data_IF_276631136053
#
_entry.id   IF_276631136053
#
_cell.length_a   1.000
_cell.length_b   1.000
_cell.length_c   1.000
_cell.angle_alpha   90.00
_cell.angle_beta   90.00
_cell.angle_gamma   90.00
#
_symmetry.space_group_name_H-M   'P 1'
#
loop_
_entity.id
_entity.type
_entity.pdbx_description
1 polymer ?
#
# COMPACT_ATOMS: atom_id res chain seq x y z
N UNK A 1 12.12 38.66 -21.82
CA UNK A 1 12.71 37.46 -22.18
C UNK A 1 13.30 36.10 -21.59
N UNK A 2 12.21 35.62 -21.38
CA UNK A 2 12.69 34.31 -22.27
C UNK A 2 13.88 33.28 -21.68
N UNK A 3 13.78 32.16 -21.01
CA UNK A 3 12.74 31.10 -21.00
C UNK A 3 13.60 30.07 -20.00
N UNK A 4 13.10 29.26 -19.38
CA UNK A 4 12.95 27.75 -19.70
C UNK A 4 13.39 26.82 -20.05
N UNK A 5 13.81 25.84 -19.18
CA UNK A 5 14.67 24.76 -19.28
C UNK A 5 14.03 23.62 -17.94
N UNK A 6 13.18 22.52 -18.14
CA UNK A 6 12.90 21.09 -17.38
C UNK A 6 14.46 20.74 -16.52
N UNK A 7 14.46 20.48 -15.73
CA UNK A 7 15.34 19.45 -15.09
C UNK A 7 14.56 18.32 -14.40
N UNK A 8 14.20 17.50 -15.08
CA UNK A 8 14.08 15.49 -15.39
C UNK A 8 14.34 15.41 -14.20
N UNK A 9 14.17 15.03 -13.28
CA UNK A 9 14.48 13.89 -12.16
C UNK A 9 13.76 12.20 -12.85
N UNK A 10 15.33 11.40 -12.86
CA UNK A 10 14.90 10.18 -14.27
C UNK A 10 14.06 9.05 -12.92
N UNK A 11 13.62 8.10 -13.40
CA UNK A 11 12.73 7.14 -13.55
C UNK A 11 13.94 6.42 -12.60
N UNK A 12 14.23 5.87 -12.11
CA UNK A 12 15.14 5.00 -10.71
C UNK A 12 14.54 4.24 -10.61
N UNK A 13 14.29 2.69 -10.92
CA UNK A 13 14.38 1.03 -10.45
C UNK A 13 14.34 1.24 -8.76
N UNK A 14 13.49 1.10 -8.32
CA UNK A 14 13.90 0.68 -6.78
C UNK A 14 13.42 -0.53 -6.24
N UNK A 15 14.59 -1.35 -5.44
CA UNK A 15 15.39 -2.40 -5.48
C UNK A 15 13.96 -3.57 -5.69
N UNK A 16 14.45 -5.01 -5.98
CA UNK A 16 13.49 -5.91 -5.36
C UNK A 16 13.13 -6.36 -4.07
N UNK A 17 12.42 -7.25 -3.96
CA UNK A 17 11.64 -7.30 -2.46
C UNK A 17 12.70 -7.60 -1.86
N UNK A 18 12.69 -7.23 -0.80
CA UNK A 18 13.73 -7.08 0.29
C UNK A 18 12.79 -8.25 1.81
N UNK A 19 12.89 -9.49 1.22
CA UNK A 19 12.46 -10.32 2.05
C UNK A 19 12.79 -10.37 3.49
N UNK A 20 12.56 -9.70 4.36
CA UNK A 20 12.89 -10.14 5.93
C UNK A 20 13.29 -11.20 6.58
N UNK A 21 13.69 -11.91 6.96
CA UNK A 21 13.96 -13.37 7.81
C UNK A 21 12.72 -13.42 8.31
N UNK A 22 11.80 -14.30 8.34
CA UNK A 22 10.18 -14.83 9.45
C UNK A 22 10.59 -14.71 10.77
N UNK A 23 11.33 -14.22 11.16
CA UNK A 23 11.29 -13.92 12.42
C UNK A 23 10.99 -12.79 13.67
N UNK A 24 10.64 -11.88 12.70
CA UNK A 24 10.25 -10.82 13.05
C UNK A 24 8.87 -10.19 12.79
N UNK A 25 8.25 -11.05 12.32
CA UNK A 25 6.40 -10.37 11.76
C UNK A 25 6.00 -10.22 13.41
N UNK A 26 6.37 -8.80 13.84
CA UNK A 26 5.64 -7.96 14.32
C UNK A 26 4.40 -7.12 13.93
N UNK A 27 3.51 -7.61 13.20
CA UNK A 27 2.36 -6.97 12.89
C UNK A 27 2.63 -6.55 11.93
N UNK A 28 3.26 -6.85 10.63
CA UNK A 28 2.95 -5.50 9.44
C UNK A 28 2.25 -5.91 8.75
N UNK A 29 1.95 -4.05 8.96
CA UNK A 29 1.06 -3.55 8.16
C UNK A 29 1.16 -3.81 6.29
N UNK A 30 0.45 -4.52 6.00
CA UNK A 30 0.03 -4.47 4.43
C UNK A 30 -0.84 -3.06 3.71
N UNK A 31 -0.63 -3.03 2.46
CA UNK A 31 -1.45 -2.30 1.50
C UNK A 31 -1.81 -3.01 0.46
N UNK A 32 -3.12 -3.03 0.20
CA UNK A 32 -3.78 -4.07 -0.74
C UNK A 32 -4.42 -2.78 -1.92
N UNK A 33 -3.91 -3.74 -2.93
CA UNK A 33 -4.52 -2.46 -4.02
C UNK A 33 -5.64 -3.21 -4.88
N UNK A 34 -6.53 -2.50 -4.98
CA UNK A 34 -7.99 -2.40 -5.96
C UNK A 34 -8.04 -2.51 -7.39
N UNK A 35 -8.12 -3.52 -8.11
CA UNK A 35 -7.52 -3.71 -9.52
C UNK A 35 -8.86 -2.50 -10.14
N UNK A 36 -10.20 -2.77 -9.74
CA UNK A 36 -10.89 -1.79 -10.11
C UNK A 36 -10.81 -0.63 -9.70
N UNK A 37 -10.67 -0.25 -8.16
CA UNK A 37 -10.67 1.17 -7.86
C UNK A 37 -9.31 1.42 -7.47
N UNK A 38 -8.44 2.17 -8.48
CA UNK A 38 -7.09 2.28 -8.34
C UNK A 38 -6.50 3.37 -7.36
N UNK A 39 -7.65 4.30 -7.28
CA UNK A 39 -8.40 5.18 -6.56
C UNK A 39 -7.70 5.40 -4.87
N UNK A 40 -8.35 3.79 -4.35
CA UNK A 40 -8.52 3.13 -3.13
C UNK A 40 -7.95 1.96 -2.37
N UNK A 41 -7.35 1.95 -1.84
CA UNK A 41 -6.42 0.82 -1.25
C UNK A 41 -6.64 0.61 0.44
N UNK A 42 -6.38 -0.60 0.48
CA UNK A 42 -6.79 -0.89 1.96
C UNK A 42 -5.47 -1.00 2.33
N UNK A 43 -5.22 -0.58 3.94
CA UNK A 43 -4.23 -0.70 4.97
C UNK A 43 -4.14 -1.69 5.88
N UNK A 44 -3.77 -2.63 6.28
CA UNK A 44 -4.44 -3.37 7.49
C UNK A 44 -3.03 -4.28 8.15
N UNK A 45 -2.93 -5.39 9.20
CA UNK A 45 -2.40 -6.12 9.72
C UNK A 45 -2.43 -7.43 9.41
N UNK A 46 -2.38 -8.18 8.73
CA UNK A 46 -3.12 -9.66 7.98
C UNK A 46 -2.79 -10.34 9.39
N UNK A 47 -3.79 -10.81 10.12
CA UNK A 47 -4.13 -12.07 11.27
C UNK A 47 -4.30 -13.57 10.52
N UNK A 48 -4.88 -13.28 9.59
CA UNK A 48 -5.17 -14.38 8.84
C UNK A 48 -5.07 -14.39 7.11
N UNK A 49 -4.78 -15.49 6.17
CA UNK A 49 -5.10 -15.81 4.76
C UNK A 49 -5.35 -17.49 4.87
N UNK A 50 -6.63 -17.32 4.08
CA UNK A 50 -6.76 -18.59 3.19
C UNK A 50 -5.82 -19.18 1.93
N UNK A 51 -6.65 -20.48 1.10
CA UNK A 51 -6.08 -20.93 -0.26
C UNK A 51 -6.86 -20.02 -1.02
N UNK A 52 -7.73 -19.28 -0.86
CA UNK A 52 -8.38 -18.44 -1.84
C UNK A 52 -7.98 -16.89 -1.83
N UNK A 53 -7.11 -17.17 -1.13
CA UNK A 53 -6.69 -15.68 -0.59
C UNK A 53 -7.34 -14.50 0.35
N UNK A 54 -8.46 -15.21 0.91
CA UNK A 54 -9.13 -14.31 1.47
C UNK A 54 -8.45 -13.91 2.17
N UNK A 55 -8.33 -12.41 3.23
CA UNK A 55 -7.39 -11.87 4.19
C UNK A 55 -8.37 -11.08 4.88
N UNK A 56 -7.75 -12.19 6.40
CA UNK A 56 -8.19 -11.27 8.01
C UNK A 56 -7.28 -10.20 8.20
N UNK A 57 -7.89 -8.90 8.10
CA UNK A 57 -7.19 -7.60 8.28
C UNK A 57 -7.64 -6.79 9.73
N UNK A 58 -6.23 -6.49 10.76
CA UNK A 58 -6.60 -6.24 11.91
C UNK A 58 -6.32 -4.60 11.35
N UNK A 59 -6.93 -3.92 12.35
CA UNK A 59 -6.86 -2.52 12.00
C UNK A 59 -7.30 -1.56 10.52
N UNK A 60 -7.94 -2.74 10.12
CA UNK A 60 -8.77 -2.18 8.41
C UNK A 60 -8.86 -0.47 8.36
N UNK A 61 -8.17 -0.05 7.51
CA UNK A 61 -8.18 1.10 6.74
C UNK A 61 -8.38 1.48 5.63
N UNK A 62 -9.29 2.05 5.08
CA UNK A 62 -9.34 2.62 3.53
C UNK A 62 -8.76 4.07 3.14
N UNK A 63 -7.76 4.40 2.33
CA UNK A 63 -7.05 4.69 1.74
C UNK A 63 -7.89 5.40 0.87
N UNK A 64 -8.01 6.66 0.43
CA UNK A 64 -8.47 7.10 -0.53
C UNK A 64 -6.91 8.30 -1.13
N UNK A 65 -6.52 7.58 -2.55
CA UNK A 65 -5.33 8.34 -2.99
C UNK A 65 -5.72 9.98 -3.26
N UNK A 66 -7.19 9.82 -3.77
CA UNK A 66 -7.57 11.51 -4.47
C UNK A 66 -7.51 12.26 -3.27
N UNK A 67 -8.61 11.57 -2.27
CA UNK A 67 -9.31 13.00 -1.20
C UNK A 67 -8.00 13.08 0.15
N UNK A 68 -7.05 11.95 -0.13
CA UNK A 68 -6.52 11.82 1.25
C UNK A 68 -7.31 11.36 2.30
N UNK A 69 -8.23 10.83 2.29
CA UNK A 69 -8.97 10.58 3.73
C UNK A 69 -8.83 9.38 3.79
N UNK A 70 -8.86 9.04 5.22
CA UNK A 70 -8.54 7.91 5.67
C UNK A 70 -9.73 7.35 6.70
N UNK A 71 -10.37 6.10 6.39
CA UNK A 71 -11.79 5.57 7.15
C UNK A 71 -11.37 3.80 7.54
N UNK A 72 -11.65 4.24 9.16
CA UNK A 72 -11.18 2.89 9.27
C UNK A 72 -12.75 1.85 8.67
N UNK A 73 -12.30 0.61 9.19
CA UNK A 73 -13.10 -0.71 8.20
C UNK A 73 -13.58 -1.63 9.18
N UNK A 74 -12.66 -1.24 10.76
CA UNK A 74 -13.05 -2.50 11.75
C UNK A 74 -13.52 -1.68 12.83
N UNK A 75 -14.59 -2.59 13.63
CA UNK A 75 -14.93 -2.37 15.09
C UNK A 75 -14.94 -3.17 16.02
#
# INVERSE_FOLDING_TARGET
TELGAEGSKPLGLFPAPFFPSLSRLQRSRIQVWLYEQVNMRIEGCIIGFDEYMNLVLDDAEEIHSKTKSRKQLGR
#
